data_IF_217266730689
#
_entry.id   IF_217266730689
#
_cell.length_a   1.000
_cell.length_b   1.000
_cell.length_c   1.000
_cell.angle_alpha   90.00
_cell.angle_beta   90.00
_cell.angle_gamma   90.00
#
_symmetry.space_group_name_H-M   'P 1'
#
loop_
_entity.id
_entity.type
_entity.pdbx_description
1 polymer ?
#
# COMPACT_ATOMS: atom_id res chain seq x y z
N UNK A 1 0.22 -15.76 3.45
CA UNK A 1 1.80 -15.05 2.82
C UNK A 1 2.15 -14.89 4.67
N UNK A 2 3.23 -14.58 4.81
CA UNK A 2 4.11 -14.09 5.94
C UNK A 2 4.34 -12.92 5.95
N UNK A 3 5.20 -12.18 7.19
CA UNK A 3 6.09 -10.70 7.16
C UNK A 3 6.57 -10.47 6.51
N UNK A 4 7.84 -11.64 5.83
CA UNK A 4 8.87 -11.25 5.28
C UNK A 4 8.12 -11.65 3.83
N UNK A 5 7.58 -11.90 3.21
CA UNK A 5 7.18 -11.86 2.00
C UNK A 5 6.30 -10.82 1.31
N UNK A 6 5.69 -10.50 2.67
CA UNK A 6 4.94 -8.74 2.42
C UNK A 6 6.01 -7.83 2.63
N UNK A 7 6.79 -7.82 3.14
CA UNK A 7 8.06 -6.79 3.14
C UNK A 7 8.62 -7.03 1.82
N UNK A 8 8.89 -8.23 1.00
CA UNK A 8 9.22 -8.37 -0.13
C UNK A 8 8.63 -7.75 -1.31
N UNK A 9 7.34 -7.78 -0.67
CA UNK A 9 5.91 -7.30 -2.09
C UNK A 9 6.26 -6.06 -1.91
N UNK A 10 6.42 -5.17 -0.78
CA UNK A 10 6.42 -3.71 -0.65
C UNK A 10 7.33 -3.06 -1.34
N UNK A 11 7.98 -3.83 -1.05
CA UNK A 11 9.59 -3.26 -1.66
C UNK A 11 9.65 -3.72 -3.36
N UNK A 12 9.57 -4.43 -3.56
CA UNK A 12 8.91 -4.92 -5.46
C UNK A 12 7.93 -3.71 -5.57
N UNK A 13 7.35 -3.17 -5.05
CA UNK A 13 5.91 -1.94 -5.63
C UNK A 13 6.68 -1.14 -5.77
N UNK A 14 7.65 -0.63 -4.68
CA UNK A 14 8.57 0.73 -4.46
C UNK A 14 9.55 0.76 -5.66
N UNK A 15 9.99 -0.87 -5.81
CA UNK A 15 11.05 -1.14 -7.04
C UNK A 15 10.64 -0.42 -8.13
N UNK A 16 9.61 -0.78 -8.54
CA UNK A 16 8.60 -0.50 -9.99
C UNK A 16 7.63 1.10 -9.94
N UNK A 17 8.00 2.19 -9.09
CA UNK A 17 7.66 3.08 -8.71
C UNK A 17 5.89 3.10 -9.04
N UNK A 18 5.44 1.74 -8.17
CA UNK A 18 3.64 1.53 -7.79
C UNK A 18 3.86 1.78 -5.75
N UNK A 19 3.98 3.57 -6.07
CA UNK A 19 3.43 4.03 -4.53
C UNK A 19 2.01 3.71 -4.56
N UNK A 20 1.21 3.47 -5.14
CA UNK A 20 -0.20 3.56 -5.14
C UNK A 20 -0.46 1.85 -4.84
N UNK A 21 0.07 0.79 -5.38
CA UNK A 21 -0.13 -0.33 -4.58
C UNK A 21 0.50 -0.39 -3.15
N UNK A 22 1.91 0.21 -2.60
CA UNK A 22 2.27 0.15 -2.08
C UNK A 22 1.38 0.45 -0.72
N UNK A 23 0.79 1.70 -0.93
CA UNK A 23 0.19 2.30 0.06
C UNK A 23 -1.46 1.77 0.11
N UNK A 24 -2.02 1.19 -1.17
CA UNK A 24 -2.98 -0.02 -0.68
C UNK A 24 -2.69 -0.93 0.24
N UNK A 25 -1.90 -1.73 -0.19
CA UNK A 25 -1.41 -3.16 0.91
C UNK A 25 -1.31 -2.69 2.02
N UNK A 26 -0.68 -1.55 2.72
CA UNK A 26 0.29 -1.34 3.62
C UNK A 26 -1.60 -0.40 4.23
N UNK A 27 -2.32 0.15 3.74
CA UNK A 27 -3.83 0.36 4.68
C UNK A 27 -4.51 -0.66 4.43
N UNK A 28 -4.40 -2.03 4.07
CA UNK A 28 -5.47 -3.41 4.14
C UNK A 28 -4.43 -3.99 5.21
N UNK A 29 -3.32 -3.90 5.36
CA UNK A 29 -2.60 -4.56 6.66
C UNK A 29 -3.38 -3.78 7.80
N UNK A 30 -3.00 -2.41 7.74
CA UNK A 30 -3.07 -1.55 9.15
C UNK A 30 -4.29 -1.26 9.21
N UNK A 31 -5.66 -1.62 9.03
CA UNK A 31 -6.86 -1.33 8.67
C UNK A 31 -7.24 -1.05 10.04
N UNK A 32 -6.78 -1.80 11.66
CA UNK A 32 -7.48 -1.87 12.76
C UNK A 32 -6.16 -1.63 13.54
N UNK A 33 -5.01 -0.95 12.64
CA UNK A 33 -3.38 -0.45 13.81
C UNK A 33 -3.83 1.44 13.80
N UNK A 34 -3.22 2.27 14.78
CA UNK A 34 -2.95 3.42 14.85
C UNK A 34 -1.80 3.83 14.07
N UNK A 35 -1.26 2.91 13.48
CA UNK A 35 -0.17 3.48 12.66
C UNK A 35 -0.68 3.53 10.99
N UNK A 36 -2.24 3.05 10.81
CA UNK A 36 -3.04 3.29 9.25
C UNK A 36 -3.23 4.75 9.46
N UNK A 37 -3.32 5.58 10.30
CA UNK A 37 -3.16 7.02 9.88
C UNK A 37 -1.87 7.56 9.61
N UNK A 38 -0.40 7.15 9.70
CA UNK A 38 0.76 7.69 8.51
C UNK A 38 0.21 6.85 7.29
N UNK A 39 -0.78 5.82 7.22
CA UNK A 39 -0.18 4.95 5.64
C UNK A 39 -1.32 6.45 4.97
N UNK A 40 -2.24 6.65 5.32
CA UNK A 40 -3.41 7.98 5.33
C UNK A 40 -2.75 8.87 4.70
N UNK A 41 -1.81 9.61 5.60
CA UNK A 41 -0.83 10.78 5.28
C UNK A 41 -0.12 10.75 4.20
N UNK A 42 0.94 9.44 4.14
CA UNK A 42 1.31 8.81 2.74
C UNK A 42 0.73 9.03 1.74
N UNK A 43 -0.60 8.33 1.62
CA UNK A 43 -1.88 8.55 0.31
C UNK A 43 -2.01 9.79 -0.12
N UNK A 44 -2.50 10.51 0.83
CA UNK A 44 -3.03 11.94 0.80
C UNK A 44 -1.83 12.70 0.28
N UNK A 45 -0.44 12.79 0.53
CA UNK A 45 0.75 13.44 0.02
C UNK A 45 1.17 12.87 -1.54
N UNK A 46 0.90 11.43 -1.71
CA UNK A 46 1.19 10.72 -3.27
C UNK A 46 0.00 11.43 -3.77
N UNK A 47 -0.96 11.27 -3.59
CA UNK A 47 -2.46 12.14 -4.01
C UNK A 47 -2.04 13.22 -5.07
N UNK A 48 -1.71 14.68 -3.69
CA UNK A 48 -1.29 15.78 -3.88
C UNK A 48 -0.24 15.74 -5.04
N UNK A 49 1.14 15.22 -5.04
CA UNK A 49 1.93 15.57 -6.01
C UNK A 49 1.10 14.99 -6.94
N UNK A 50 0.98 13.82 -7.41
CA UNK A 50 0.46 13.30 -8.49
C UNK A 50 -0.75 14.12 -9.11
N UNK A 51 -1.30 14.98 -8.34
CA UNK A 51 -2.04 16.37 -8.78
C UNK A 51 -1.33 17.36 -9.25
N UNK A 52 -0.35 17.42 -9.05
CA UNK A 52 0.39 18.92 -8.86
C UNK A 52 0.84 18.20 -10.39
N UNK A 53 1.71 16.95 -10.56
CA UNK A 53 2.69 16.61 -12.00
C UNK A 53 1.60 16.74 -12.82
N UNK A 54 0.38 16.25 -13.12
CA UNK A 54 -0.77 16.67 -14.02
C UNK A 54 -0.98 17.68 -14.27
N UNK A 55 -1.26 18.40 -13.20
CA UNK A 55 -1.52 20.04 -13.48
C UNK A 55 0.03 21.16 -13.78
N UNK A 56 0.83 20.25 -14.26
CA UNK A 56 2.21 21.05 -14.33
C UNK A 56 2.71 21.97 -13.42
N UNK A 57 2.52 22.15 -12.26
CA UNK A 57 2.83 22.77 -11.65
C UNK A 57 4.13 23.13 -10.42
N UNK A 58 4.30 21.67 -10.55
CA UNK A 58 6.37 21.12 -10.24
C UNK A 58 6.74 20.21 -11.12
N UNK A 59 8.55 20.86 -10.97
CA UNK A 59 8.97 20.32 -11.80
C UNK A 59 9.02 18.90 -11.37
N UNK A 60 10.25 18.01 -12.26
CA UNK A 60 10.39 16.58 -11.92
C UNK A 60 10.80 16.57 -10.95
N UNK A 61 12.08 17.17 -10.71
CA UNK A 61 13.38 17.31 -9.01
C UNK A 61 12.53 17.25 -7.50
N UNK A 62 11.23 18.38 -7.81
CA UNK A 62 10.29 18.61 -6.18
C UNK A 62 9.07 17.15 -6.52
N UNK A 63 8.95 16.48 -7.61
CA UNK A 63 8.30 15.66 -7.52
C UNK A 63 8.89 14.33 -6.95
N UNK A 64 10.28 14.44 -8.16
CA UNK A 64 10.88 13.04 -7.39
C UNK A 64 11.54 12.67 -5.60
N UNK A 65 12.07 14.44 -5.55
CA UNK A 65 12.41 14.18 -4.01
C UNK A 65 11.01 13.89 -3.41
N UNK A 66 9.67 14.43 -3.47
CA UNK A 66 8.79 14.29 -2.54
C UNK A 66 8.49 12.41 -2.53
N UNK A 67 8.34 12.25 -4.05
CA UNK A 67 7.76 10.78 -4.27
C UNK A 67 9.34 9.34 -3.32
N UNK A 68 10.25 10.31 -2.97
CA UNK A 68 11.70 9.54 -2.26
C UNK A 68 11.19 9.78 -0.64
N UNK A 69 10.83 10.88 -0.45
CA UNK A 69 9.66 10.95 0.95
C UNK A 69 8.66 9.81 0.92
N UNK A 70 8.14 9.88 0.44
CA UNK A 70 7.13 8.92 0.46
C UNK A 70 7.58 6.89 0.36
N UNK A 71 8.51 7.33 -0.18
CA UNK A 71 9.15 5.50 -0.31
C UNK A 71 9.80 5.93 0.72
N UNK A 72 10.19 6.05 1.13
CA UNK A 72 11.40 6.18 2.73
C UNK A 72 10.15 6.02 4.09
N UNK A 73 9.00 7.10 3.81
CA UNK A 73 7.99 6.53 4.63
C UNK A 73 7.49 5.16 4.89
N UNK A 74 7.21 4.81 3.83
CA UNK A 74 6.37 3.26 3.20
C UNK A 74 7.73 2.12 3.71
N UNK A 75 8.86 2.23 4.00
CA UNK A 75 9.86 1.26 4.13
C UNK A 75 10.12 1.32 5.55
N UNK A 76 10.07 2.69 6.00
CA UNK A 76 10.23 2.87 7.38
C UNK A 76 9.29 2.15 8.04
N UNK A 77 7.56 2.34 7.93
CA UNK A 77 6.60 1.60 8.77
C UNK A 77 7.35 0.59 7.98
N UNK A 78 7.15 -0.22 7.32
CA UNK A 78 7.15 -1.75 7.03
C UNK A 78 8.28 -2.34 8.06
N UNK A 79 9.73 -1.50 7.94
CA UNK A 79 10.84 -2.30 9.29
C UNK A 79 10.25 -2.06 10.39
N UNK A 80 9.11 -1.00 11.08
CA UNK A 80 8.69 -0.98 12.17
C UNK A 80 7.78 -2.26 12.40
N UNK A 81 6.90 -2.53 11.48
CA UNK A 81 5.98 -3.56 11.77
C UNK A 81 7.05 -5.46 11.98
N UNK A 82 7.97 -5.21 11.25
CA UNK A 82 8.98 -6.55 11.17
C UNK A 82 9.29 -6.35 12.31
N UNK A 83 10.07 -5.19 13.39
CA UNK A 83 10.71 -5.18 13.85
C UNK A 83 9.30 -5.49 15.39
N UNK A 84 8.21 -4.87 15.55
CA UNK A 84 7.24 -5.39 16.24
C UNK A 84 7.03 -6.82 16.24
N UNK A 85 7.22 -8.01 15.21
CA UNK A 85 6.64 -9.13 15.05
C UNK A 85 8.06 -10.25 15.52
N UNK A 86 9.00 -9.28 15.33
CA UNK A 86 10.11 -10.02 15.71
C UNK A 86 10.53 -10.05 17.04
N UNK A 87 9.69 -8.84 17.64
CA UNK A 87 10.00 -8.62 19.43
C UNK A 87 8.90 -9.59 20.25
N UNK A 88 7.97 -9.67 19.59
CA UNK A 88 6.57 -10.27 20.00
C UNK A 88 5.89 -10.98 19.11
N UNK A 89 5.74 -12.27 19.82
CA UNK A 89 4.97 -13.34 19.60
C UNK A 89 3.37 -13.53 19.21
N UNK A 90 3.19 -12.64 20.23
CA UNK A 90 1.59 -12.32 19.67
C UNK A 90 1.43 -11.47 18.70
N UNK A 91 2.22 -10.75 18.12
CA UNK A 91 2.16 -9.27 17.01
C UNK A 91 2.27 -10.01 15.74
N UNK A 92 3.55 -11.24 15.83
CA UNK A 92 3.21 -11.99 15.04
C UNK A 92 2.49 -13.14 14.64
N UNK A 93 1.77 -13.62 15.59
CA UNK A 93 0.52 -14.34 15.33
C UNK A 93 -0.52 -13.51 14.71
N UNK A 94 -0.50 -12.09 14.86
CA UNK A 94 -2.18 -11.51 14.78
C UNK A 94 -2.08 -10.97 13.28
N UNK A 95 -0.55 -10.67 13.17
CA UNK A 95 -0.31 -10.55 11.35
C UNK A 95 -0.44 -11.22 10.74
N UNK A 96 0.30 -12.52 11.18
CA UNK A 96 0.18 -14.26 9.74
C UNK A 96 -1.53 -14.13 10.27
N UNK A 97 -2.06 -13.96 11.13
CA UNK A 97 -3.89 -14.51 10.77
C UNK A 97 -4.67 -13.14 9.90
N UNK A 98 -3.78 -11.62 9.76
CA UNK A 98 -4.64 -10.77 9.05
C UNK A 98 -3.71 -10.74 7.93
N UNK A 99 -2.99 -11.68 7.33
CA UNK A 99 -2.09 -12.19 6.23
C UNK A 99 -2.55 -12.99 5.69
N UNK A 100 -3.91 -13.88 5.83
CA UNK A 100 -4.35 -15.16 5.39
C UNK A 100 -5.45 -14.25 5.07
N UNK A 101 -6.16 -13.10 5.94
CA UNK A 101 -7.38 -12.47 5.57
C UNK A 101 -7.09 -11.84 4.26
N UNK A 102 -6.28 -11.07 4.22
CA UNK A 102 -5.81 -10.23 2.82
C UNK A 102 -5.80 -11.08 1.40
N UNK A 103 -5.06 -12.37 1.66
CA UNK A 103 -4.84 -12.65 0.82
C UNK A 103 -6.70 -13.64 0.08
N UNK A 104 -7.21 -13.93 0.94
CA UNK A 104 -8.52 -14.56 0.66
C UNK A 104 -9.73 -13.37 0.22
N UNK A 105 -9.10 -12.28 0.70
CA UNK A 105 -9.83 -10.84 -0.13
C UNK A 105 -9.32 -10.40 -1.65
N UNK A 106 -8.26 -10.76 -1.82
CA UNK A 106 -7.75 -10.76 -2.92
C UNK A 106 -8.29 -11.51 -4.26
N UNK A 107 -8.59 -12.79 -3.62
CA UNK A 107 -9.11 -13.34 -4.48
C UNK A 107 -10.60 -13.28 -5.06
N UNK A 108 -11.47 -12.72 -3.86
CA UNK A 108 -12.98 -12.53 -4.33
C UNK A 108 -13.32 -11.18 -5.30
N UNK A 109 -12.71 -10.43 -5.38
CA UNK A 109 -12.88 -9.20 -6.37
C UNK A 109 -12.61 -9.25 -7.87
N UNK A 110 -12.13 -10.63 -8.13
CA UNK A 110 -11.71 -10.70 -10.14
C UNK A 110 -13.49 -11.60 -10.33
N UNK A 111 -13.99 -10.96 -9.30
CA UNK A 111 -15.42 -11.88 -10.51
C UNK A 111 -16.06 -10.52 -11.83
N UNK A 112 -15.66 -10.66 -12.77
CA UNK A 112 -16.19 -10.18 -13.61
C UNK A 112 -17.76 -9.53 -13.87
N UNK A 113 -17.63 -8.24 -14.11
CA UNK A 113 -18.89 -7.80 -14.44
C UNK A 113 -18.81 -7.39 -16.06
N UNK A 114 -18.53 -8.62 -17.21
CA UNK A 114 -19.64 -8.78 -17.86
C UNK A 114 -20.95 -8.65 -17.69
N UNK A 115 -20.98 -6.66 -18.32
CA UNK A 115 -22.61 -6.38 -18.18
C UNK A 115 -23.46 -6.47 -19.52
N UNK A 116 -23.86 -7.22 -19.67
CA UNK A 116 -24.67 -7.16 -20.74
C UNK A 116 -25.00 -5.88 -21.89
N UNK A 117 -24.37 -5.29 -22.88
CA UNK A 117 -25.22 -4.48 -23.73
C UNK A 117 -26.23 -5.28 -23.85
N UNK A 118 -27.16 -4.94 -23.60
CA UNK A 118 -28.72 -4.88 -24.72
C UNK A 118 -28.94 -3.99 -25.00
N UNK A 119 -28.62 -3.79 -26.67
CA UNK A 119 -28.56 -2.87 -27.69
C UNK A 119 -30.24 -2.94 -27.92
N UNK A 120 -31.14 -2.06 -27.21
CA UNK A 120 -32.16 -1.93 -28.19
C UNK A 120 -32.13 -0.83 -28.76
N UNK A 121 -32.92 -1.65 -30.10
CA UNK A 121 -33.36 -0.81 -31.56
C UNK A 121 -34.34 -0.21 -31.52
#
# INVERSE_FOLDING_TARGET
MNINNFSEQIGDLIGKDDLQGAISLLSNLLKNSPKLDQVILQSARFNDIMSQIRMGIVNFEEADLTKNKIRFALLSLVGEIEEASRTSADVKGELDMIFEEVEKNQYTQNHSGQGDNIMNF
#
